data_IF_971881491997
#
_entry.id   IF_971881491997
#
_cell.length_a   1.000
_cell.length_b   1.000
_cell.length_c   1.000
_cell.angle_alpha   90.00
_cell.angle_beta   90.00
_cell.angle_gamma   90.00
#
_symmetry.space_group_name_H-M   'P 1'
#
loop_
_entity.id
_entity.type
_entity.pdbx_description
1 polymer ?
#
# COMPACT_ATOMS: atom_id res chain seq x y z
N UNK A 1 -8.28 3.40 22.23
CA UNK A 1 -8.28 3.73 20.47
C UNK A 1 -6.92 4.99 20.48
N UNK A 2 -6.28 4.79 19.37
CA UNK A 2 -4.78 5.55 19.66
C UNK A 2 -4.75 6.93 19.96
N UNK A 3 -4.46 7.07 20.94
CA UNK A 3 -4.09 8.68 21.34
C UNK A 3 -2.75 9.15 21.30
N UNK A 4 -2.99 9.38 19.70
CA UNK A 4 -1.31 10.03 19.10
C UNK A 4 -0.95 8.94 19.03
N UNK A 5 -0.87 7.54 18.81
CA UNK A 5 -0.17 6.70 18.93
C UNK A 5 -0.09 6.16 17.10
N UNK A 6 0.62 5.49 16.73
CA UNK A 6 0.65 5.33 15.38
C UNK A 6 0.30 3.37 15.72
N UNK A 7 -0.96 3.13 15.32
CA UNK A 7 -1.51 1.52 15.68
C UNK A 7 -1.68 1.40 14.33
N UNK A 8 0.07 0.27 13.62
CA UNK A 8 -0.29 0.06 12.24
C UNK A 8 -0.48 -1.53 12.66
N UNK A 9 -1.31 -1.84 11.39
CA UNK A 9 -1.16 -3.21 11.14
C UNK A 9 -1.81 -4.29 12.13
N UNK A 10 -3.21 -4.43 12.14
CA UNK A 10 -3.51 -5.78 13.18
C UNK A 10 -3.74 -6.85 12.68
N UNK A 11 -3.29 -8.09 13.51
CA UNK A 11 -3.70 -9.41 12.75
C UNK A 11 -5.47 -9.86 13.42
N UNK A 12 -6.07 -10.03 12.94
CA UNK A 12 -7.29 -10.71 13.47
C UNK A 12 -7.39 -12.42 13.46
N UNK A 13 -8.22 -13.33 14.55
CA UNK A 13 -8.31 -14.66 13.86
C UNK A 13 -9.51 -14.74 14.75
N UNK A 14 -9.95 -15.92 14.18
CA UNK A 14 -11.00 -16.23 14.83
C UNK A 14 -10.95 -17.67 15.61
N UNK A 15 -11.49 -18.11 16.97
CA UNK A 15 -11.33 -19.25 18.02
C UNK A 15 -12.42 -20.35 17.32
N UNK A 16 -12.21 -21.21 17.41
CA UNK A 16 -13.44 -22.50 17.23
C UNK A 16 -14.98 -21.97 17.70
N UNK A 17 -14.74 -21.09 18.48
CA UNK A 17 -16.22 -20.92 19.89
C UNK A 17 -16.52 -19.67 19.16
N UNK A 18 -15.95 -19.40 17.68
CA UNK A 18 -16.40 -17.56 17.19
C UNK A 18 -16.17 -16.16 18.29
N UNK A 19 -15.20 -16.33 18.87
CA UNK A 19 -13.86 -15.41 19.66
C UNK A 19 -13.43 -14.56 18.66
N UNK A 20 -13.04 -13.35 18.37
CA UNK A 20 -12.52 -12.38 17.64
C UNK A 20 -11.40 -11.92 18.28
N UNK A 21 -10.24 -12.26 17.99
CA UNK A 21 -9.27 -12.04 18.97
C UNK A 21 -8.50 -10.73 17.65
N UNK A 22 -7.79 -9.36 18.20
CA UNK A 22 -7.40 -8.90 17.23
C UNK A 22 -5.70 -8.13 18.07
N UNK A 23 -4.71 -8.53 17.34
CA UNK A 23 -3.48 -8.30 17.88
C UNK A 23 -2.66 -7.35 17.48
N UNK A 24 -2.00 -6.15 17.58
CA UNK A 24 -1.70 -4.82 17.07
C UNK A 24 -0.42 -4.55 17.94
N UNK A 25 0.62 -3.83 16.93
CA UNK A 25 1.91 -3.15 17.33
C UNK A 25 0.93 -1.34 17.27
N UNK A 26 1.91 -1.04 18.37
CA UNK A 26 1.94 0.63 18.59
C UNK A 26 3.27 1.07 18.98
N UNK A 27 3.76 1.93 18.63
CA UNK A 27 4.94 2.51 18.98
C UNK A 27 4.58 3.37 20.75
N UNK A 28 3.42 3.67 20.83
CA UNK A 28 3.50 4.21 22.21
C UNK A 28 4.28 5.83 22.35
N UNK A 29 4.26 6.35 21.25
CA UNK A 29 4.77 7.88 21.36
C UNK A 29 3.78 8.73 21.91
N UNK A 30 4.31 9.22 22.87
CA UNK A 30 3.54 10.55 22.79
C UNK A 30 4.18 11.49 21.87
N UNK A 31 3.06 12.05 21.60
CA UNK A 31 3.23 13.60 20.82
C UNK A 31 4.58 15.03 20.84
N UNK A 32 5.18 14.76 21.96
CA UNK A 32 6.39 15.29 22.18
C UNK A 32 8.07 14.58 21.57
N UNK A 33 7.42 13.27 21.84
CA UNK A 33 8.69 12.68 21.38
C UNK A 33 8.43 11.63 19.40
N UNK A 34 9.59 12.37 19.08
CA UNK A 34 9.68 11.89 17.67
C UNK A 34 10.27 10.79 17.33
N UNK A 35 10.91 10.35 18.35
CA UNK A 35 11.63 8.93 18.64
C UNK A 35 11.11 7.41 18.79
N UNK A 36 11.02 6.83 17.72
CA UNK A 36 10.89 5.23 18.42
C UNK A 36 11.39 4.84 19.02
N UNK A 37 11.51 5.02 20.70
CA UNK A 37 11.58 3.96 21.58
C UNK A 37 11.53 2.56 21.66
N UNK A 38 10.47 2.47 21.60
CA UNK A 38 10.05 1.57 22.26
C UNK A 38 8.25 1.06 21.21
N UNK A 39 8.47 -0.30 20.62
CA UNK A 39 7.02 -0.33 20.14
C UNK A 39 6.60 -2.13 21.03
N UNK A 40 5.09 -1.86 21.38
CA UNK A 40 4.46 -2.75 21.99
C UNK A 40 3.47 -3.39 21.41
N UNK A 41 3.35 -4.70 21.55
CA UNK A 41 1.77 -5.27 20.81
C UNK A 41 0.75 -5.84 21.89
N UNK A 42 -0.28 -5.14 21.67
CA UNK A 42 -1.57 -4.80 22.05
C UNK A 42 -2.18 -6.21 21.37
N UNK A 43 -3.17 -6.33 22.56
CA UNK A 43 -3.70 -7.46 22.25
C UNK A 43 -5.42 -7.69 22.91
N UNK A 44 -6.58 -8.02 21.96
CA UNK A 44 -7.69 -7.70 22.85
C UNK A 44 -8.23 -9.04 21.76
N UNK A 45 -9.97 -9.49 22.87
CA UNK A 45 -10.60 -10.42 22.69
C UNK A 45 -11.77 -9.69 22.74
N UNK A 46 -13.02 -10.17 21.28
CA UNK A 46 -14.12 -9.61 21.31
C UNK A 46 -14.45 -11.02 21.37
N UNK A 47 -15.17 -11.63 23.12
CA UNK A 47 -16.34 -12.90 23.09
C UNK A 47 -17.31 -13.00 22.18
N UNK A 48 -17.38 -14.08 21.58
CA UNK A 48 -18.87 -14.38 20.62
C UNK A 48 -19.56 -14.17 21.16
N UNK A 49 -20.71 -13.22 20.24
CA UNK A 49 -22.09 -13.20 21.57
C UNK A 49 -22.91 -14.05 21.09
N UNK A 50 -23.88 -14.32 22.50
CA UNK A 50 -24.71 -15.56 22.31
C UNK A 50 -25.66 -15.61 21.80
N UNK A 51 -25.72 -16.29 20.45
CA UNK A 51 -27.24 -15.84 19.26
C UNK A 51 -26.73 -15.02 18.62
N UNK A 52 -25.91 -14.83 18.31
CA UNK A 52 -25.29 -13.96 17.29
C UNK A 52 -25.99 -14.42 15.99
N UNK A 53 -27.05 -13.70 15.27
CA UNK A 53 -27.48 -13.66 14.22
C UNK A 53 -26.48 -14.50 13.11
N UNK A 54 -26.77 -15.36 12.23
CA UNK A 54 -26.47 -16.06 10.99
C UNK A 54 -25.71 -14.85 10.56
N UNK A 55 -24.57 -14.98 9.97
CA UNK A 55 -23.32 -13.40 9.70
C UNK A 55 -24.49 -12.84 8.85
N UNK A 56 -23.60 -11.75 8.42
CA UNK A 56 -24.85 -10.87 7.46
C UNK A 56 -25.07 -11.58 6.02
N UNK A 57 -25.97 -11.35 5.79
CA UNK A 57 -26.25 -12.06 4.08
C UNK A 57 -25.81 -10.31 3.10
N UNK A 58 -24.82 -10.91 2.54
CA UNK A 58 -24.19 -10.22 1.69
C UNK A 58 -25.18 -9.77 0.49
N UNK A 59 -25.50 -8.62 0.36
CA UNK A 59 -26.14 -8.62 -1.05
C UNK A 59 -25.59 -7.87 -2.35
N UNK A 60 -25.59 -8.42 -3.26
CA UNK A 60 -24.81 -7.56 -4.42
C UNK A 60 -25.41 -6.12 -4.11
N UNK A 61 -24.65 -4.92 -4.13
CA UNK A 61 -24.92 -3.82 -5.10
C UNK A 61 -24.55 -3.50 -6.12
N UNK A 62 -25.20 -2.82 -6.96
CA UNK A 62 -24.64 -2.72 -8.17
C UNK A 62 -24.25 -1.08 -7.73
N UNK A 63 -22.95 -1.56 -7.99
CA UNK A 63 -22.02 0.17 -7.62
C UNK A 63 -22.77 0.98 -9.38
N UNK A 64 -23.39 2.19 -8.41
CA UNK A 64 -23.56 3.44 -9.85
C UNK A 64 -22.16 3.43 -10.57
N UNK A 65 -22.01 3.32 -11.45
CA UNK A 65 -21.58 4.38 -12.66
C UNK A 65 -21.07 5.29 -12.32
N UNK A 66 -20.04 5.71 -11.60
CA UNK A 66 -20.11 7.39 -11.38
C UNK A 66 -19.77 7.75 -12.78
N UNK A 67 -20.40 8.77 -13.18
CA UNK A 67 -20.00 9.74 -14.37
C UNK A 67 -19.00 10.73 -13.74
N UNK A 68 -17.36 10.20 -14.09
CA UNK A 68 -16.50 11.08 -13.83
C UNK A 68 -15.87 12.19 -14.82
N UNK A 69 -16.56 12.78 -14.76
CA UNK A 69 -15.89 13.91 -15.78
C UNK A 69 -14.31 13.92 -16.05
N UNK A 70 -14.12 13.88 -17.30
CA UNK A 70 -11.84 13.58 -17.01
C UNK A 70 -11.80 14.94 -16.77
N UNK A 71 -10.77 15.54 -16.42
CA UNK A 71 -9.95 16.32 -16.29
C UNK A 71 -9.70 17.61 -17.40
N UNK A 72 -9.58 16.55 -18.66
CA UNK A 72 -9.32 16.85 -19.71
C UNK A 72 -9.84 15.65 -20.39
N UNK A 73 -10.40 16.24 -21.36
CA UNK A 73 -11.49 16.24 -22.34
C UNK A 73 -11.05 14.71 -23.15
N UNK A 74 -9.71 14.64 -23.61
CA UNK A 74 -8.83 13.66 -24.57
C UNK A 74 -7.88 13.08 -23.41
N UNK A 75 -8.57 12.90 -22.23
CA UNK A 75 -7.33 12.46 -21.29
C UNK A 75 -6.66 10.67 -21.83
N UNK A 76 -7.89 10.44 -21.76
CA UNK A 76 -7.90 8.50 -22.36
C UNK A 76 -7.14 8.66 -23.81
N UNK A 77 -7.32 9.28 -24.98
CA UNK A 77 -6.91 9.24 -26.17
C UNK A 77 -5.62 9.60 -26.33
N UNK A 78 -4.71 10.94 -25.48
CA UNK A 78 -3.67 11.25 -25.21
C UNK A 78 -2.81 10.43 -24.27
N UNK A 79 -3.48 9.48 -23.43
CA UNK A 79 -2.27 8.48 -22.45
C UNK A 79 -1.91 7.13 -23.23
N UNK A 80 -3.28 6.47 -24.34
CA UNK A 80 -3.12 5.71 -25.25
C UNK A 80 -2.11 6.18 -26.43
N UNK A 81 -1.91 7.22 -26.27
CA UNK A 81 -1.20 8.03 -27.49
C UNK A 81 0.55 7.87 -26.97
N UNK A 82 0.61 8.12 -26.20
CA UNK A 82 1.51 8.48 -25.17
C UNK A 82 2.82 7.20 -25.09
N UNK A 83 1.35 6.26 -24.64
CA UNK A 83 1.89 4.90 -24.15
C UNK A 83 2.31 3.84 -25.43
N UNK A 84 1.85 4.69 -26.52
CA UNK A 84 1.70 4.09 -28.00
C UNK A 84 3.38 4.51 -28.73
N UNK A 85 3.29 5.56 -28.53
CA UNK A 85 5.13 6.23 -28.77
C UNK A 85 5.65 5.08 -28.67
N UNK A 86 6.57 5.11 -30.06
CA UNK A 86 8.10 4.67 -30.50
C UNK A 86 8.90 5.31 -31.15
N UNK A 87 10.16 5.54 -30.89
CA UNK A 87 10.57 6.37 -31.97
C UNK A 87 11.75 4.94 -32.57
N UNK A 88 12.14 5.14 -33.84
CA UNK A 88 13.17 4.53 -34.62
C UNK A 88 14.65 4.85 -34.80
N UNK A 89 15.48 4.20 -34.48
CA UNK A 89 16.75 4.65 -34.98
C UNK A 89 17.57 3.80 -34.44
N UNK A 90 18.81 3.66 -35.28
CA UNK A 90 19.94 2.62 -35.54
C UNK A 90 18.95 1.39 -35.92
N UNK A 91 18.14 0.84 -36.59
CA UNK A 91 17.41 -0.51 -36.48
C UNK A 91 16.49 -0.74 -35.61
N UNK A 92 16.52 -0.36 -34.41
CA UNK A 92 15.86 -0.35 -33.21
C UNK A 92 14.60 0.47 -32.82
N UNK A 93 13.78 0.24 -31.73
CA UNK A 93 12.49 0.71 -31.81
C UNK A 93 12.61 0.98 -30.32
N UNK A 94 12.39 2.58 -30.24
CA UNK A 94 12.37 2.62 -28.33
C UNK A 94 11.44 3.39 -27.67
N UNK A 95 10.63 2.81 -26.60
CA UNK A 95 9.63 3.44 -26.12
C UNK A 95 9.93 4.53 -24.68
N UNK A 96 9.11 4.94 -24.00
CA UNK A 96 9.21 5.88 -22.95
C UNK A 96 8.39 5.23 -22.18
N UNK A 97 8.92 4.18 -21.25
CA UNK A 97 8.48 3.85 -19.29
C UNK A 97 8.56 4.67 -18.72
N UNK A 98 7.33 4.96 -17.96
CA UNK A 98 7.43 5.90 -16.95
C UNK A 98 7.35 5.56 -15.65
N UNK A 99 7.90 5.97 -14.69
CA UNK A 99 7.93 5.57 -13.43
C UNK A 99 8.44 6.49 -12.25
N UNK A 100 8.65 5.80 -11.41
CA UNK A 100 9.38 6.19 -10.24
C UNK A 100 10.35 5.51 -9.57
N UNK A 101 11.36 5.92 -9.12
CA UNK A 101 12.91 4.56 -8.66
C UNK A 101 12.71 4.87 -7.11
N UNK A 102 12.60 6.35 -6.45
CA UNK A 102 12.59 6.60 -5.40
C UNK A 102 11.15 7.13 -4.66
N UNK A 103 10.72 6.41 -3.94
CA UNK A 103 9.36 6.25 -3.13
C UNK A 103 9.51 6.05 -1.70
N UNK A 104 8.91 6.58 -0.79
CA UNK A 104 8.89 6.40 0.26
C UNK A 104 7.29 6.10 0.98
N UNK A 105 7.31 5.35 2.04
CA UNK A 105 5.96 4.77 2.54
C UNK A 105 5.53 5.18 3.81
N UNK A 106 4.89 4.52 4.44
CA UNK A 106 4.36 4.57 6.31
C UNK A 106 5.77 4.27 6.66
N UNK A 107 6.48 3.67 6.47
CA UNK A 107 7.96 3.15 6.67
C UNK A 107 8.95 4.04 6.81
N UNK A 108 8.94 5.01 6.31
CA UNK A 108 10.02 5.76 5.87
C UNK A 108 9.12 6.91 6.88
N UNK A 109 10.31 8.14 7.65
CA UNK A 109 9.68 8.93 8.63
C UNK A 109 9.47 10.14 8.14
N UNK A 110 9.73 10.06 6.46
CA UNK A 110 9.20 11.18 5.93
C UNK A 110 8.35 11.22 4.70
N UNK A 111 7.82 9.69 4.68
CA UNK A 111 6.71 9.17 3.93
C UNK A 111 5.09 8.76 4.76
N UNK A 112 4.76 9.64 6.23
CA UNK A 112 4.47 8.69 6.77
C UNK A 112 3.16 9.14 6.30
N UNK A 113 2.53 10.58 5.17
CA UNK A 113 1.79 10.89 5.18
C UNK A 113 1.38 10.57 3.88
N UNK A 114 2.00 9.58 2.86
CA UNK A 114 2.08 9.63 1.52
C UNK A 114 1.22 7.93 1.01
N UNK A 115 0.94 7.41 2.41
CA UNK A 115 0.26 6.29 2.61
C UNK A 115 0.70 5.09 3.09
N UNK A 116 -0.02 4.00 2.81
CA UNK A 116 0.80 2.57 2.98
C UNK A 116 1.38 1.77 1.84
N UNK A 117 2.09 0.90 1.85
CA UNK A 117 2.94 0.64 0.89
C UNK A 117 1.99 -0.17 -0.36
N UNK A 118 1.00 -0.75 0.14
CA UNK A 118 0.08 -1.28 -0.90
C UNK A 118 -0.74 -0.08 -1.61
N UNK A 119 -0.99 0.79 -0.81
CA UNK A 119 -1.91 2.22 -1.58
C UNK A 119 -0.75 2.43 -2.57
N UNK A 120 0.86 3.00 -2.27
CA UNK A 120 1.49 3.15 -3.12
C UNK A 120 1.86 2.76 -4.42
N UNK A 121 1.41 1.31 -4.23
CA UNK A 121 1.52 0.19 -5.29
C UNK A 121 0.18 0.24 -6.08
N UNK A 122 -1.08 0.50 -5.58
CA UNK A 122 -2.07 0.90 -6.09
C UNK A 122 -2.25 1.91 -6.90
N UNK A 123 -1.58 3.17 -6.23
CA UNK A 123 -1.59 4.66 -6.86
C UNK A 123 -0.64 4.64 -8.05
N UNK A 124 0.18 3.78 -8.38
CA UNK A 124 0.90 3.80 -9.16
C UNK A 124 -0.08 3.36 -10.59
N UNK A 125 -0.70 1.69 -10.31
CA UNK A 125 -1.24 1.20 -11.13
C UNK A 125 -2.40 2.23 -11.66
N UNK A 126 -2.78 2.23 -10.57
CA UNK A 126 -4.84 2.61 -10.59
C UNK A 126 -4.93 4.09 -11.51
N UNK A 127 -4.02 4.91 -10.61
CA UNK A 127 -4.20 6.16 -10.96
C UNK A 127 -3.10 7.19 -12.21
N UNK A 128 -1.83 6.79 -11.53
CA UNK A 128 -0.96 7.33 -12.43
C UNK A 128 -0.59 6.46 -13.39
N UNK A 129 -0.73 5.36 -13.58
CA UNK A 129 -0.41 4.47 -14.57
C UNK A 129 0.89 4.17 -14.84
N UNK A 130 1.60 3.95 -13.89
CA UNK A 130 3.19 4.25 -13.84
C UNK A 130 3.14 2.96 -15.19
N UNK A 131 4.19 2.76 -15.53
CA UNK A 131 5.40 1.21 -15.94
C UNK A 131 6.21 0.47 -14.83
N UNK A 132 6.72 1.56 -14.18
CA UNK A 132 7.20 0.90 -12.87
C UNK A 132 7.47 1.52 -11.84
N UNK A 133 7.68 1.19 -10.48
CA UNK A 133 7.60 1.69 -9.13
C UNK A 133 8.80 1.37 -8.08
N UNK A 134 9.92 1.91 -7.78
CA UNK A 134 11.02 1.58 -6.99
C UNK A 134 10.55 2.53 -5.94
N UNK A 135 9.84 1.19 -4.59
CA UNK A 135 9.68 1.36 -3.20
C UNK A 135 11.55 1.85 -2.23
N UNK A 136 11.97 2.25 -2.09
CA UNK A 136 13.13 2.50 -1.05
C UNK A 136 13.00 3.53 -0.15
N UNK A 137 12.87 2.49 1.20
CA UNK A 137 12.72 3.19 2.22
C UNK A 137 14.06 3.78 3.33
N UNK A 138 13.79 4.66 3.88
CA UNK A 138 14.65 4.52 4.62
C UNK A 138 15.22 3.69 5.72
N UNK A 139 16.72 3.22 5.68
CA UNK A 139 17.02 2.78 6.60
C UNK A 139 17.70 3.59 7.82
N UNK A 140 16.78 4.12 8.41
CA UNK A 140 17.28 5.30 9.74
C UNK A 140 17.38 4.50 10.95
N UNK A 141 18.42 4.90 12.31
CA UNK A 141 18.56 4.04 13.32
C UNK A 141 17.14 4.99 13.95
N UNK A 142 16.81 3.13 14.56
CA UNK A 142 15.45 3.69 15.06
C UNK A 142 13.90 3.44 14.32
N UNK A 143 14.29 3.02 13.47
CA UNK A 143 13.16 2.04 12.61
C UNK A 143 12.55 0.81 12.90
N UNK A 144 11.66 0.67 12.74
CA UNK A 144 11.55 -1.67 12.86
C UNK A 144 11.97 -1.66 11.85
N UNK A 145 12.55 -3.09 12.49
CA UNK A 145 13.28 -4.29 11.86
C UNK A 145 13.33 -3.98 10.69
N UNK A 146 14.53 -3.49 9.33
CA UNK A 146 14.95 -3.25 8.64
C UNK A 146 14.60 -4.28 8.02
N UNK A 147 15.18 -5.43 8.57
CA UNK A 147 14.74 -7.11 7.83
C UNK A 147 13.70 -7.01 7.38
N UNK A 148 12.68 -7.09 8.22
CA UNK A 148 11.11 -7.22 8.07
C UNK A 148 10.58 -6.24 6.91
N UNK A 149 11.13 -5.00 7.12
CA UNK A 149 10.99 -4.00 5.96
C UNK A 149 11.19 -4.73 4.92
N UNK A 150 12.16 -4.59 4.56
CA UNK A 150 13.09 -5.51 3.43
C UNK A 150 12.23 -6.33 2.89
N UNK A 151 11.77 -7.39 3.58
CA UNK A 151 10.82 -8.92 3.52
C UNK A 151 9.88 -8.08 2.67
N UNK A 152 9.04 -7.33 3.43
CA UNK A 152 7.59 -6.82 3.03
C UNK A 152 7.58 -5.99 1.91
N UNK A 153 9.02 -5.40 1.59
CA UNK A 153 8.95 -4.82 0.21
C UNK A 153 9.48 -5.77 -0.91
N UNK A 154 10.12 -6.74 -0.84
CA UNK A 154 9.93 -7.58 -1.39
C UNK A 154 9.46 -8.31 -1.69
N UNK A 155 8.01 -8.70 -0.93
CA UNK A 155 7.20 -9.33 -1.31
C UNK A 155 5.65 -8.53 -1.81
N UNK A 156 5.59 -7.33 -1.60
CA UNK A 156 5.03 -6.18 -2.19
C UNK A 156 5.46 -6.24 -3.50
N UNK A 157 6.23 -6.00 -4.20
CA UNK A 157 6.89 -5.93 -5.17
C UNK A 157 6.77 -7.29 -5.86
N UNK A 158 6.97 -8.69 -5.46
CA UNK A 158 6.47 -9.61 -6.41
C UNK A 158 4.59 -9.77 -6.32
N UNK A 159 4.27 -9.41 -5.43
CA UNK A 159 2.48 -9.02 -5.64
C UNK A 159 1.95 -8.47 -6.56
N UNK A 160 2.74 -7.43 -7.03
CA UNK A 160 2.44 -6.48 -7.74
C UNK A 160 2.79 -6.19 -9.20
N UNK A 161 3.96 -7.85 -9.45
CA UNK A 161 4.48 -7.97 -10.62
C UNK A 161 3.54 -7.99 -11.82
N UNK A 162 2.93 -7.37 -12.29
CA UNK A 162 2.30 -7.41 -13.99
C UNK A 162 2.81 -7.90 -15.31
N UNK A 163 3.56 -8.63 -15.46
CA UNK A 163 4.32 -8.78 -16.73
C UNK A 163 3.80 -8.14 -17.78
N UNK A 164 5.01 -7.50 -18.68
CA UNK A 164 4.51 -6.55 -19.59
C UNK A 164 3.67 -5.19 -19.24
N UNK A 165 3.04 -5.33 -18.26
CA UNK A 165 2.31 -4.26 -17.98
C UNK A 165 3.05 -2.84 -17.12
N UNK A 166 3.42 -3.71 -15.47
CA UNK A 166 4.02 -3.12 -14.41
C UNK A 166 5.10 -3.87 -13.77
N UNK A 167 6.49 -3.08 -13.72
CA UNK A 167 7.70 -3.86 -13.03
C UNK A 167 7.86 -3.05 -11.61
N UNK A 168 7.62 -3.58 -11.02
CA UNK A 168 8.03 -3.27 -9.34
C UNK A 168 9.57 -3.50 -9.43
N UNK A 169 10.20 -2.21 -8.80
CA UNK A 169 11.58 -2.48 -8.36
C UNK A 169 11.85 -2.35 -6.95
N UNK A 170 13.34 -3.35 -6.36
CA UNK A 170 13.48 -3.42 -5.08
C UNK A 170 14.66 -2.45 -5.19
N UNK A 171 13.69 -1.65 -4.00
CA UNK A 171 14.70 -0.42 -3.66
C UNK A 171 15.39 -0.57 -2.39
N UNK A 172 16.01 -0.01 -1.77
CA UNK A 172 16.99 0.01 -0.52
C UNK A 172 17.34 1.63 -0.06
#
# INVERSE_FOLDING_TARGET
>A
FSQGRSDVRGGFALDGRGNLFAAWPTDNRDFEEFLFEHADVYAGCLPALPGAPAGPKLKARTIPQLKVNPVHAREGEDLARIRQYAIESGGNSYRIYRGDTHRHTEFSMDGNNDGTLLDCYRYALDAASLDFLGVSEHNGAGGPDVEYINWLLQQAADLFMLPKTFTPLYGY
#
